data_IF_456695265550
#
_entry.id   IF_456695265550
#
_cell.length_a   1.000
_cell.length_b   1.000
_cell.length_c   1.000
_cell.angle_alpha   90.00
_cell.angle_beta   90.00
_cell.angle_gamma   90.00
#
_symmetry.space_group_name_H-M   'P 1'
#
loop_
_entity.id
_entity.type
_entity.pdbx_description
1 polymer ?
#
# COMPACT_ATOMS: atom_id res chain seq x y z
N UNK A 1 -19.92 21.34 -28.67
CA UNK A 1 -17.91 21.16 -27.95
C UNK A 1 -17.72 21.84 -26.78
N UNK A 2 -17.93 23.00 -26.24
CA UNK A 2 -17.86 23.42 -24.82
C UNK A 2 -18.25 22.97 -23.93
N UNK A 3 -19.91 22.14 -23.83
CA UNK A 3 -20.30 21.35 -22.45
C UNK A 3 -19.28 20.25 -22.62
N UNK A 4 -19.32 19.26 -24.15
CA UNK A 4 -18.11 18.51 -24.03
C UNK A 4 -16.91 18.51 -22.75
N UNK A 5 -16.11 19.33 -23.05
CA UNK A 5 -14.70 19.66 -22.64
C UNK A 5 -15.05 20.24 -21.18
N UNK A 6 -15.89 20.78 -20.88
CA UNK A 6 -16.63 21.44 -19.48
C UNK A 6 -16.75 20.33 -18.72
N UNK A 7 -17.70 18.90 -19.33
CA UNK A 7 -17.71 17.48 -18.41
C UNK A 7 -16.70 16.71 -18.22
N UNK A 8 -15.65 16.82 -19.43
CA UNK A 8 -14.40 16.22 -19.17
C UNK A 8 -13.27 17.00 -17.93
N UNK A 9 -13.40 18.13 -17.75
CA UNK A 9 -12.56 18.84 -17.04
C UNK A 9 -13.14 18.77 -15.72
N UNK A 10 -14.49 18.85 -15.49
CA UNK A 10 -15.53 18.61 -13.94
C UNK A 10 -15.05 16.97 -13.35
N UNK A 11 -15.36 16.04 -14.90
CA UNK A 11 -14.91 14.93 -14.29
C UNK A 11 -13.10 14.83 -14.09
N UNK A 12 -12.22 14.89 -14.76
CA UNK A 12 -10.54 15.33 -13.69
C UNK A 12 -11.03 16.01 -13.14
N UNK A 13 -11.18 17.08 -12.43
CA UNK A 13 -11.06 18.21 -10.90
C UNK A 13 -11.91 16.93 -10.32
N UNK A 14 -12.97 16.04 -10.28
CA UNK A 14 -13.61 14.89 -8.96
C UNK A 14 -12.48 13.82 -8.91
N UNK A 15 -11.75 13.53 -9.74
CA UNK A 15 -10.69 12.73 -9.82
C UNK A 15 -9.46 13.01 -9.09
N UNK A 16 -9.26 14.10 -9.22
CA UNK A 16 -8.19 15.03 -8.67
C UNK A 16 -8.60 15.17 -7.34
N UNK A 17 -9.65 15.93 -6.73
CA UNK A 17 -10.22 16.04 -5.12
C UNK A 17 -10.69 14.60 -4.95
N UNK A 18 -10.37 13.30 -5.25
CA UNK A 18 -10.87 12.20 -4.75
C UNK A 18 -9.45 11.57 -4.09
N UNK A 19 -8.48 11.58 -5.40
CA UNK A 19 -6.73 11.43 -4.73
C UNK A 19 -6.27 12.27 -4.24
N UNK A 20 -6.94 13.64 -3.52
CA UNK A 20 -6.22 14.37 -2.85
C UNK A 20 -7.08 14.37 -1.59
N UNK A 21 -7.96 14.23 -1.94
CA UNK A 21 -8.76 13.92 -0.34
C UNK A 21 -8.35 12.52 0.72
N UNK A 22 -8.04 11.62 -0.26
CA UNK A 22 -7.46 10.13 0.29
C UNK A 22 -6.21 10.44 0.74
N UNK A 23 -5.33 11.57 0.21
CA UNK A 23 -3.93 11.72 0.58
C UNK A 23 -4.03 12.21 1.74
N UNK A 24 -4.56 13.00 2.06
CA UNK A 24 -4.85 13.91 3.26
C UNK A 24 -5.70 13.27 4.49
N UNK A 25 -6.20 12.02 4.12
CA UNK A 25 -6.68 11.02 5.48
C UNK A 25 -5.82 10.21 5.67
N UNK A 26 -4.93 9.39 4.73
CA UNK A 26 -4.04 8.42 4.74
C UNK A 26 -3.52 8.12 6.05
N UNK A 27 -2.89 9.04 6.97
CA UNK A 27 -1.78 9.08 7.76
C UNK A 27 -2.96 8.87 8.82
N UNK A 28 -4.35 8.57 9.06
CA UNK A 28 -5.16 8.28 10.28
C UNK A 28 -6.11 6.75 9.80
N UNK A 29 -5.59 6.32 8.54
CA UNK A 29 -6.18 5.20 7.85
C UNK A 29 -5.20 3.56 8.43
N UNK A 30 -5.91 2.87 8.52
CA UNK A 30 -5.04 1.30 8.84
C UNK A 30 -4.74 0.43 7.33
N UNK A 31 -4.15 -0.33 7.20
CA UNK A 31 -3.92 -0.70 5.86
C UNK A 31 -5.07 -1.23 5.24
N UNK A 32 -5.55 -1.71 5.69
CA UNK A 32 -7.10 -2.10 5.43
C UNK A 32 -7.98 -1.08 4.71
N UNK A 33 -8.35 0.14 5.03
CA UNK A 33 -8.75 1.12 4.84
C UNK A 33 -7.81 1.87 3.09
N UNK A 34 -6.90 1.67 3.48
CA UNK A 34 -6.01 2.53 2.40
C UNK A 34 -5.56 1.57 1.25
N UNK A 35 -5.80 0.05 1.39
CA UNK A 35 -5.46 -0.67 0.46
C UNK A 35 -7.04 -0.86 -0.52
N UNK A 36 -8.02 -0.57 0.49
CA UNK A 36 -9.76 -0.02 -0.15
C UNK A 36 -10.21 1.01 -1.51
N UNK A 37 -9.21 1.86 -1.00
CA UNK A 37 -8.73 2.84 -1.75
C UNK A 37 -7.73 3.18 -2.42
N UNK A 38 -6.84 1.46 -3.36
CA UNK A 38 -6.26 2.13 -3.92
C UNK A 38 -5.83 2.55 -5.31
N UNK A 39 -6.90 2.56 -6.06
CA UNK A 39 -7.21 2.80 -7.26
C UNK A 39 -7.15 4.93 -6.97
N UNK A 40 -6.76 5.29 -6.11
CA UNK A 40 -6.81 6.48 -5.40
C UNK A 40 -5.43 6.84 -5.54
N UNK A 41 -4.58 6.29 -5.34
CA UNK A 41 -3.31 6.30 -4.72
C UNK A 41 -2.38 5.92 -5.92
N UNK A 42 -1.44 7.03 -6.08
CA UNK A 42 -0.49 7.23 -7.17
C UNK A 42 0.53 6.20 -6.70
N UNK A 43 1.32 6.10 -8.48
CA UNK A 43 1.79 5.03 -8.29
C UNK A 43 3.39 5.65 -7.99
N UNK A 44 5.04 5.02 -7.30
CA UNK A 44 5.60 5.26 -7.00
C UNK A 44 6.51 5.90 -7.97
N UNK A 45 7.01 6.97 -8.16
CA UNK A 45 7.95 7.54 -8.93
C UNK A 45 8.54 8.55 -8.66
N UNK A 46 9.93 8.56 -8.71
CA UNK A 46 11.21 9.50 -7.72
C UNK A 46 11.51 10.79 -8.82
N UNK A 47 11.25 10.23 -10.07
CA UNK A 47 11.23 11.07 -11.22
C UNK A 47 10.30 12.28 -10.97
N UNK A 48 9.62 11.52 -10.75
CA UNK A 48 7.99 12.72 -10.53
C UNK A 48 7.76 13.96 -9.32
N UNK A 49 7.60 12.55 -8.48
CA UNK A 49 7.36 13.17 -7.23
C UNK A 49 8.75 13.46 -6.13
N UNK A 50 8.79 14.87 -5.56
CA UNK A 50 9.74 14.51 -4.59
C UNK A 50 9.18 14.36 -3.00
N UNK A 51 9.29 13.73 -2.83
CA UNK A 51 8.98 12.64 -1.62
C UNK A 51 9.38 13.34 0.38
N UNK A 52 10.73 14.09 0.01
CA UNK A 52 10.73 15.73 0.58
C UNK A 52 9.84 16.17 0.82
N UNK A 53 8.69 16.43 0.09
CA UNK A 53 7.41 17.49 0.38
C UNK A 53 6.62 16.44 0.76
N UNK A 54 6.45 15.36 0.58
CA UNK A 54 5.09 14.57 1.08
C UNK A 54 5.16 14.47 2.68
N UNK A 55 4.14 14.43 3.22
CA UNK A 55 3.91 14.01 4.58
C UNK A 55 4.12 12.80 4.99
N UNK A 56 4.45 12.28 5.99
CA UNK A 56 3.93 11.05 6.95
C UNK A 56 2.98 10.63 7.11
N UNK A 57 2.92 9.39 6.29
CA UNK A 57 1.58 8.61 5.92
C UNK A 57 0.75 8.97 5.06
N UNK A 58 1.24 9.51 3.87
CA UNK A 58 1.20 9.50 2.74
C UNK A 58 1.09 7.99 1.59
N UNK A 59 0.48 7.52 0.71
CA UNK A 59 0.68 6.18 0.32
C UNK A 59 1.16 6.33 -1.27
N UNK A 60 2.07 5.64 -1.35
CA UNK A 60 2.33 4.89 -3.51
C UNK A 60 2.22 3.67 -3.68
N UNK A 61 1.74 3.33 -4.73
CA UNK A 61 1.72 1.81 -5.25
C UNK A 61 2.75 1.35 -5.86
N UNK A 62 3.46 0.42 -5.64
CA UNK A 62 4.61 0.12 -6.16
C UNK A 62 4.64 -2.01 -6.29
N UNK A 63 4.95 -2.05 -7.70
CA UNK A 63 5.43 -3.14 -7.72
C UNK A 63 3.59 -4.11 -7.08
N UNK A 64 2.72 -3.61 -7.72
CA UNK A 64 1.45 -4.61 -6.96
C UNK A 64 1.36 -4.50 -5.16
N UNK A 65 2.07 -3.66 -4.95
CA UNK A 65 1.84 -3.03 -3.26
C UNK A 65 1.46 -2.13 -3.25
N UNK A 66 1.12 -1.86 -1.82
CA UNK A 66 1.04 -0.20 -1.46
C UNK A 66 1.63 -0.20 -0.34
N UNK A 67 2.41 1.02 -0.56
CA UNK A 67 3.37 1.98 0.59
C UNK A 67 3.27 2.89 1.48
N UNK A 68 3.34 2.94 2.88
CA UNK A 68 2.76 4.61 3.22
C UNK A 68 4.12 5.07 3.98
N UNK A 69 4.40 6.13 3.73
CA UNK A 69 5.58 7.00 3.82
C UNK A 69 5.39 7.14 5.37
N UNK A 70 6.49 6.89 6.08
CA UNK A 70 7.27 6.78 7.47
C UNK A 70 8.08 8.04 7.89
N UNK A 71 8.61 8.56 6.99
CA UNK A 71 9.46 9.68 7.31
C UNK A 71 9.63 10.34 5.68
N UNK A 72 9.70 11.87 5.22
CA UNK A 72 9.70 12.53 4.41
C UNK A 72 11.13 12.17 3.92
N UNK A 73 11.50 12.29 2.53
CA UNK A 73 13.31 11.59 2.51
C UNK A 73 13.45 12.48 0.83
N UNK A 74 14.99 12.79 0.46
CA UNK A 74 14.82 13.68 -0.97
C UNK A 74 15.22 12.18 -1.27
N UNK A 75 13.98 12.52 -2.72
CA UNK A 75 13.90 11.31 -3.31
C UNK A 75 15.00 11.56 -5.32
N UNK A 76 15.50 12.80 -4.74
CA UNK A 76 16.40 13.14 -6.07
C UNK A 76 18.00 12.55 -5.50
N UNK A 77 18.17 11.83 -4.27
CA UNK A 77 19.52 11.35 -4.43
C UNK A 77 19.00 9.58 -3.42
N UNK A 78 18.26 9.70 -3.26
CA UNK A 78 17.58 8.15 -2.54
C UNK A 78 16.55 7.60 -3.57
N UNK A 79 16.80 6.98 -4.86
CA UNK A 79 16.05 6.48 -5.68
C UNK A 79 15.39 5.31 -5.73
N UNK A 80 15.74 4.22 -5.09
CA UNK A 80 15.21 2.90 -4.56
C UNK A 80 13.88 2.63 -4.23
N UNK A 81 13.22 1.74 -4.79
CA UNK A 81 11.91 1.80 -4.78
C UNK A 81 11.64 1.25 -3.29
N UNK A 82 10.01 1.52 -3.05
CA UNK A 82 10.26 1.30 -1.30
C UNK A 82 10.36 -0.16 -0.52
N UNK A 83 10.51 -1.08 -1.39
CA UNK A 83 10.71 -2.74 -0.76
C UNK A 83 12.22 -2.46 -0.32
N UNK A 84 13.50 -1.79 -1.19
CA UNK A 84 14.53 -1.30 -0.48
C UNK A 84 15.21 -0.24 0.44
N UNK A 85 13.70 0.92 0.90
CA UNK A 85 13.63 1.64 1.59
C UNK A 85 13.20 1.63 2.75
N UNK A 86 13.52 0.74 3.70
CA UNK A 86 12.41 0.44 4.60
C UNK A 86 12.10 1.50 6.06
N UNK A 87 12.93 2.27 5.78
CA UNK A 87 13.04 2.93 7.04
C UNK A 87 12.34 4.38 6.45
N UNK A 88 12.22 4.27 5.04
CA UNK A 88 11.14 5.67 4.46
C UNK A 88 9.63 4.79 4.26
N UNK A 89 9.75 3.97 4.12
CA UNK A 89 8.36 3.32 3.33
C UNK A 89 7.52 1.96 4.78
N UNK A 90 6.81 1.71 4.68
CA UNK A 90 6.16 0.89 5.44
C UNK A 90 4.82 0.34 3.83
N UNK A 91 5.14 -1.39 4.76
CA UNK A 91 4.21 -1.88 3.47
C UNK A 91 2.78 -2.14 4.26
N UNK A 92 1.74 -1.74 3.74
CA UNK A 92 0.37 -1.56 3.95
C UNK A 92 -0.16 -3.10 3.53
N UNK A 93 -0.53 -3.82 4.85
CA UNK A 93 -1.50 -4.68 5.04
C UNK A 93 -3.18 -5.01 4.90
N UNK A 94 -3.85 -6.04 4.29
CA UNK A 94 -5.14 -5.84 4.47
C UNK A 94 -5.73 -7.32 5.28
N UNK A 95 -6.92 -6.40 5.64
CA UNK A 95 -7.62 -8.00 6.37
C UNK A 95 -8.50 -8.53 5.45
N UNK A 96 -8.67 -7.95 4.35
CA UNK A 96 -9.39 -8.21 3.52
C UNK A 96 -8.93 -9.17 2.31
N UNK A 97 -9.37 -10.43 2.52
CA UNK A 97 -9.28 -11.58 1.69
C UNK A 97 -9.41 -11.80 -0.01
N UNK A 98 -10.24 -10.97 -0.72
CA UNK A 98 -10.21 -10.72 -1.83
C UNK A 98 -9.85 -9.57 -2.28
N UNK A 99 -9.22 -8.65 -1.78
CA UNK A 99 -7.95 -7.57 -2.10
C UNK A 99 -6.40 -8.16 -1.72
N UNK A 100 -6.33 -9.85 -0.68
CA UNK A 100 -4.97 -9.64 -0.58
C UNK A 100 -4.03 -9.62 -1.43
N UNK A 101 -2.66 -9.47 -1.50
CA UNK A 101 -1.46 -9.16 -2.03
C UNK A 101 -0.51 -10.30 -2.00
N UNK A 102 0.44 -10.10 -2.80
CA UNK A 102 1.49 -11.39 -2.83
C UNK A 102 2.43 -11.18 -1.14
N UNK A 103 2.74 -12.06 -0.60
CA UNK A 103 3.67 -12.14 0.25
C UNK A 103 4.58 -11.29 0.58
N UNK A 104 5.20 -10.65 0.78
CA UNK A 104 6.33 -9.71 0.95
C UNK A 104 7.16 -9.97 2.26
N UNK A 105 8.77 -10.12 2.40
CA UNK A 105 9.42 -10.71 3.19
C UNK A 105 9.15 -9.30 4.24
N UNK A 106 9.17 -9.24 5.61
CA UNK A 106 9.20 -8.20 6.59
C UNK A 106 11.11 -8.11 6.44
N UNK A 107 11.23 -6.92 7.02
CA UNK A 107 12.84 -6.57 7.06
C UNK A 107 12.70 -6.27 8.67
N UNK A 108 13.48 -6.77 9.07
CA UNK A 108 12.90 -6.36 10.75
C UNK A 108 11.75 -6.85 11.12
N UNK A 109 11.37 -5.08 11.91
CA UNK A 109 9.97 -5.08 12.37
C UNK A 109 9.39 -4.53 11.36
N UNK A 110 9.45 -4.18 10.29
CA UNK A 110 8.75 -3.20 9.17
C UNK A 110 8.05 -4.45 8.39
N UNK A 111 6.96 -4.08 7.96
CA UNK A 111 6.18 -5.45 7.30
C UNK A 111 5.71 -6.65 7.62
N UNK A 112 5.88 -7.02 8.98
CA UNK A 112 5.06 -7.96 9.65
C UNK A 112 3.72 -8.38 9.46
N UNK A 113 3.14 -9.42 9.25
CA UNK A 113 1.92 -9.53 9.48
C UNK A 113 1.09 -9.74 10.47
N UNK A 114 -0.06 -8.98 10.78
CA UNK A 114 -1.07 -9.02 12.23
C UNK A 114 -1.60 -9.80 11.91
N UNK A 115 -1.98 -10.72 13.22
CA UNK A 115 -3.15 -10.91 12.98
C UNK A 115 -4.49 -11.09 12.11
N UNK A 116 -4.93 -11.64 11.41
CA UNK A 116 -5.99 -11.36 10.23
C UNK A 116 -5.76 -10.63 9.24
N UNK A 117 -4.33 -10.03 9.20
CA UNK A 117 -4.05 -9.48 7.80
C UNK A 117 -3.65 -10.76 7.11
N UNK A 118 -3.80 -10.51 5.53
CA UNK A 118 -3.92 -11.90 4.54
C UNK A 118 -2.63 -11.17 3.13
N UNK A 119 -2.00 -12.69 2.84
CA UNK A 119 -1.40 -12.57 1.42
C UNK A 119 -1.69 -13.36 0.96
N UNK A 120 -1.40 -13.50 -0.52
CA UNK A 120 -1.75 -14.69 -1.18
C UNK A 120 0.01 -15.86 -1.50
N UNK A 121 0.33 -16.59 -1.32
CA UNK A 121 1.18 -17.59 -2.20
C UNK A 121 0.55 -18.69 -3.12
N UNK A 122 1.26 -18.79 -4.46
CA UNK A 122 1.27 -19.49 -5.17
C UNK A 122 0.01 -19.83 -5.40
N UNK A 123 -0.58 -18.36 -5.48
CA UNK A 123 -2.45 -18.22 -6.08
C UNK A 123 -3.29 -18.64 -4.87
N UNK A 124 -3.14 -18.99 -3.94
CA UNK A 124 -4.16 -18.96 -2.92
C UNK A 124 -4.04 -18.46 -1.95
N UNK A 125 -4.81 -17.43 -0.71
CA UNK A 125 -5.04 -16.75 -0.24
C UNK A 125 -5.12 -17.57 1.35
N UNK A 126 -4.23 -16.81 2.02
CA UNK A 126 -3.97 -16.94 3.50
C UNK A 126 -4.04 -15.95 4.78
N UNK A 127 -5.19 -16.37 5.64
CA UNK A 127 -4.90 -15.26 6.84
C UNK A 127 -4.22 -15.32 7.87
N UNK A 128 -3.27 -14.37 8.71
CA UNK A 128 -2.34 -14.19 9.65
C UNK A 128 -3.58 -15.25 11.28
N UNK A 129 -2.86 -16.18 11.63
CA UNK A 129 -3.46 -16.42 13.29
C UNK A 129 -2.84 -15.79 14.04
N UNK A 130 -1.30 -15.41 13.86
CA UNK A 130 -0.66 -14.62 15.34
C UNK A 130 -0.48 -13.11 14.30
N UNK A 131 -0.01 -12.56 15.66
CA UNK A 131 0.69 -11.35 15.37
C UNK A 131 2.31 -11.43 14.82
N UNK A 132 3.07 -10.13 14.68
CA UNK A 132 3.97 -10.14 14.40
C UNK A 132 4.88 -11.83 13.59
N UNK A 133 3.69 -12.03 12.55
CA UNK A 133 4.25 -13.25 11.44
C UNK A 133 5.26 -12.86 10.70
N UNK A 134 6.43 -13.44 10.38
CA UNK A 134 7.32 -13.16 9.44
C UNK A 134 7.31 -14.28 8.60
N UNK A 135 6.88 -15.47 8.92
CA UNK A 135 7.29 -16.46 7.87
C UNK A 135 6.37 -16.63 6.62
N UNK A 136 6.25 -17.31 5.56
CA UNK A 136 5.78 -17.97 4.54
C UNK A 136 4.44 -18.34 4.74
N UNK A 137 3.03 -18.52 4.55
CA UNK A 137 2.20 -20.09 4.90
C UNK A 137 3.11 -21.14 4.54
N UNK A 138 3.85 -21.69 3.18
CA UNK A 138 4.37 -22.26 3.55
C UNK A 138 5.40 -23.12 4.38
N UNK A 139 6.09 -22.24 4.48
CA UNK A 139 7.33 -22.37 5.78
C UNK A 139 6.79 -22.61 7.53
N UNK A 140 5.80 -21.83 7.71
CA UNK A 140 4.69 -21.69 8.70
C UNK A 140 3.12 -21.97 8.73
N UNK A 141 2.90 -22.90 8.47
CA UNK A 141 1.26 -23.44 8.11
C UNK A 141 0.74 -23.17 8.91
N UNK A 142 1.24 -23.37 10.46
CA UNK A 142 0.59 -23.49 12.02
C UNK A 142 -0.03 -22.03 12.31
N UNK A 143 0.75 -21.29 11.44
CA UNK A 143 0.60 -19.59 11.77
C UNK A 143 -0.20 -19.13 10.60
N UNK A 144 -1.33 -19.89 9.80
CA UNK A 144 -1.93 -19.52 8.96
C UNK A 144 -2.56 -19.96 8.16
N UNK A 145 -3.97 -19.85 7.80
CA UNK A 145 -5.23 -20.40 7.92
C UNK A 145 -5.70 -19.54 5.98
N UNK A 146 -5.57 -20.97 5.57
CA UNK A 146 -6.24 -20.63 4.05
C UNK A 146 -7.61 -20.29 4.13
N UNK A 147 -7.65 -19.24 3.06
CA UNK A 147 -9.01 -18.81 3.37
C UNK A 147 -9.67 -19.32 1.74
N UNK A 148 -10.88 -20.04 1.60
CA UNK A 148 -11.09 -20.33 0.29
C UNK A 148 -12.59 -19.35 0.30
N UNK A 149 -11.89 -19.05 -1.49
CA UNK A 149 -13.27 -17.67 -1.75
C UNK A 149 -14.22 -18.40 -2.81
#
# INVERSE_FOLDING_TARGET
>A
MENKEYVLNKMREVGLNSATLFQEKAPELDGMAIIDREDDIPDFNPELHQYLNWLKGQCVRDNGQVWQLLQPYDSTVYKDHPENLRAQWSLCHTKDPLKAKPYVAPLGQSGMYMKDECCTENGKVYRSKIDNNVWTPSAYPTGWEEVIL
#
